data_IF_222138379828
#
_entry.id   IF_222138379828
#
_cell.length_a   1.000
_cell.length_b   1.000
_cell.length_c   1.000
_cell.angle_alpha   90.00
_cell.angle_beta   90.00
_cell.angle_gamma   90.00
#
_symmetry.space_group_name_H-M   'P 1'
#
loop_
_entity.id
_entity.type
_entity.pdbx_description
1 polymer ?
#
# COMPACT_ATOMS: atom_id res chain seq x y z
N UNK A 1 -46.74 41.57 -4.11
CA UNK A 1 -47.70 42.49 -2.92
C UNK A 1 -48.86 41.11 -2.79
N UNK A 2 -49.49 40.79 -1.84
CA UNK A 2 -48.52 40.44 -0.43
C UNK A 2 -48.78 39.28 -0.37
N UNK A 3 -49.10 38.68 1.55
CA UNK A 3 -48.00 39.27 2.81
C UNK A 3 -47.58 37.76 3.08
N UNK A 4 -46.62 37.31 3.83
CA UNK A 4 -46.10 36.54 4.86
C UNK A 4 -47.06 36.21 5.66
N UNK A 5 -47.17 34.39 6.16
CA UNK A 5 -48.06 34.57 7.40
C UNK A 5 -46.47 33.12 8.04
N UNK A 6 -46.47 33.74 9.60
CA UNK A 6 -45.60 32.96 10.28
C UNK A 6 -46.24 31.56 10.61
N UNK A 7 -45.67 30.45 10.71
CA UNK A 7 -46.80 29.10 11.09
C UNK A 7 -45.59 28.47 12.32
N UNK A 8 -45.13 28.95 13.02
CA UNK A 8 -44.93 28.45 14.53
C UNK A 8 -45.42 26.76 14.59
N UNK A 9 -44.91 25.73 14.39
CA UNK A 9 -45.70 24.31 14.63
C UNK A 9 -44.80 23.42 15.59
N UNK A 10 -45.24 23.64 16.59
CA UNK A 10 -45.22 23.07 17.40
C UNK A 10 -44.71 21.33 17.82
N UNK A 11 -43.68 20.95 18.64
CA UNK A 11 -43.22 19.65 18.32
C UNK A 11 -43.82 18.89 19.34
N UNK A 12 -45.30 18.08 18.37
CA UNK A 12 -46.35 17.66 19.48
C UNK A 12 -46.98 16.49 17.96
N UNK A 13 -46.54 15.89 16.90
CA UNK A 13 -47.46 15.04 16.48
C UNK A 13 -46.76 13.78 15.90
N UNK A 14 -45.52 12.98 16.39
CA UNK A 14 -45.27 12.26 15.44
C UNK A 14 -45.34 10.92 16.17
N UNK A 15 -45.99 9.82 15.46
CA UNK A 15 -46.54 8.51 16.27
C UNK A 15 -45.02 7.30 16.54
N UNK A 16 -45.11 7.25 17.67
CA UNK A 16 -44.21 6.38 18.07
C UNK A 16 -44.47 5.03 18.20
N UNK A 17 -44.33 4.39 16.55
CA UNK A 17 -44.36 3.71 15.97
C UNK A 17 -43.86 2.90 14.68
N UNK A 18 -42.82 4.06 14.46
CA UNK A 18 -42.08 3.44 13.25
C UNK A 18 -40.27 3.87 13.68
N UNK A 19 -39.86 3.10 15.02
CA UNK A 19 -38.53 3.99 15.78
C UNK A 19 -37.60 2.47 16.33
N UNK A 20 -38.50 1.56 15.83
CA UNK A 20 -37.61 0.11 15.99
C UNK A 20 -36.65 -0.51 14.48
N UNK A 21 -37.57 -0.84 13.42
CA UNK A 21 -37.16 -1.58 12.46
C UNK A 21 -36.35 -0.72 11.58
N UNK A 22 -36.42 0.00 11.20
CA UNK A 22 -35.69 1.21 10.16
C UNK A 22 -34.34 1.31 10.93
N UNK A 23 -34.20 1.38 12.11
CA UNK A 23 -32.93 1.92 12.93
C UNK A 23 -31.61 0.82 12.42
N UNK A 24 -32.53 -0.77 12.94
CA UNK A 24 -31.73 -2.12 13.28
C UNK A 24 -31.23 -1.95 11.66
N UNK A 25 -32.07 -1.36 10.07
CA UNK A 25 -31.54 -1.82 9.32
C UNK A 25 -29.93 -1.31 8.58
N UNK A 26 -29.97 0.03 9.36
CA UNK A 26 -28.83 0.93 9.03
C UNK A 26 -27.58 0.80 9.83
N UNK A 27 -27.81 -0.20 10.82
CA UNK A 27 -26.87 -1.10 11.80
C UNK A 27 -26.02 -2.32 11.42
N UNK A 28 -26.66 -2.28 10.46
CA UNK A 28 -26.06 -3.82 10.11
C UNK A 28 -25.26 -3.47 8.26
N UNK A 29 -25.24 -2.60 7.59
CA UNK A 29 -24.93 -2.20 6.20
C UNK A 29 -23.54 -2.01 6.83
N UNK A 30 -22.64 -2.46 7.70
CA UNK A 30 -21.27 -1.86 7.52
C UNK A 30 -20.62 -3.28 7.61
N UNK A 31 -20.46 -4.21 7.27
CA UNK A 31 -19.78 -5.09 7.40
C UNK A 31 -19.98 -6.10 6.08
N UNK A 32 -20.39 -5.53 4.94
CA UNK A 32 -19.55 -6.59 3.63
C UNK A 32 -18.62 -6.14 3.14
N UNK A 33 -17.68 -7.11 3.60
CA UNK A 33 -16.37 -6.72 2.90
C UNK A 33 -16.66 -7.30 1.81
N UNK A 34 -16.63 -6.16 0.76
CA UNK A 34 -16.76 -7.09 -0.87
C UNK A 34 -15.23 -7.14 -0.93
N UNK A 35 -15.08 -7.96 -1.20
CA UNK A 35 -13.71 -9.44 -0.73
C UNK A 35 -12.99 -9.05 -2.55
N UNK A 36 -13.67 -8.73 -3.22
CA UNK A 36 -13.57 -8.32 -4.70
C UNK A 36 -12.67 -6.80 -4.78
N UNK A 37 -12.75 -5.90 -4.17
CA UNK A 37 -12.68 -4.54 -4.32
C UNK A 37 -11.41 -4.01 -2.98
N UNK A 38 -11.24 -5.16 -1.71
CA UNK A 38 -10.65 -4.69 -0.61
C UNK A 38 -9.52 -4.53 -1.29
N UNK A 39 -8.51 -3.18 -1.04
CA UNK A 39 -7.28 -2.64 -0.91
C UNK A 39 -6.52 -3.45 0.02
N UNK A 40 -7.35 -4.03 1.10
CA UNK A 40 -6.86 -4.49 2.01
C UNK A 40 -6.21 -5.57 2.02
N UNK A 41 -6.88 -6.60 1.21
CA UNK A 41 -6.81 -8.51 0.53
C UNK A 41 -5.45 -7.96 -0.06
N UNK A 42 -5.26 -6.82 -1.63
CA UNK A 42 -4.08 -6.48 -1.52
C UNK A 42 -2.88 -6.28 -1.18
N UNK A 43 -2.96 -5.59 -0.22
CA UNK A 43 -2.12 -5.60 0.64
C UNK A 43 -1.21 -6.76 1.12
N UNK A 44 -2.81 -7.26 1.98
CA UNK A 44 -2.41 -8.25 2.70
C UNK A 44 -1.18 -9.53 1.61
N UNK A 45 -1.65 -9.46 0.33
CA UNK A 45 -0.99 -9.97 -0.60
C UNK A 45 0.59 -9.68 -0.79
N UNK A 46 0.21 -8.33 -1.19
CA UNK A 46 1.75 -7.96 -1.41
C UNK A 46 2.75 -8.73 0.05
N UNK A 47 2.34 -7.95 0.99
CA UNK A 47 3.06 -8.19 2.27
C UNK A 47 3.41 -10.18 2.49
N UNK A 48 2.54 -10.90 1.51
CA UNK A 48 2.97 -12.21 1.81
C UNK A 48 4.09 -12.14 0.56
N UNK A 49 3.60 -11.96 -0.66
CA UNK A 49 4.91 -12.08 -1.52
C UNK A 49 5.63 -11.40 -1.33
N UNK A 50 6.24 -10.84 -0.58
CA UNK A 50 7.61 -9.40 -0.39
C UNK A 50 8.23 -10.27 0.82
N UNK A 51 7.54 -11.50 1.23
CA UNK A 51 8.04 -12.30 2.36
C UNK A 51 9.02 -13.71 1.49
N UNK A 52 8.15 -14.08 0.20
CA UNK A 52 8.45 -15.40 -0.49
C UNK A 52 9.73 -14.51 -1.23
N UNK A 53 9.70 -13.58 -2.10
CA UNK A 53 10.68 -12.47 -2.57
C UNK A 53 12.08 -12.51 -1.58
N UNK A 54 11.57 -12.16 -0.06
CA UNK A 54 13.14 -12.47 0.91
C UNK A 54 13.84 -13.76 0.52
N UNK A 55 12.93 -14.75 0.84
CA UNK A 55 13.17 -16.22 0.66
C UNK A 55 14.16 -16.59 -0.49
N UNK A 56 13.26 -16.30 -1.45
CA UNK A 56 13.85 -16.89 -2.81
C UNK A 56 14.84 -16.04 -3.25
N UNK A 57 14.98 -14.67 -3.03
CA UNK A 57 15.69 -13.60 -3.06
C UNK A 57 17.24 -13.97 -2.29
N UNK A 58 17.16 -14.21 -1.27
CA UNK A 58 18.65 -14.91 -0.86
C UNK A 58 18.86 -16.44 -1.39
N UNK A 59 18.18 -17.45 -1.61
CA UNK A 59 18.67 -18.41 -2.25
C UNK A 59 18.79 -18.14 -3.92
N UNK A 60 18.62 -17.27 -4.36
CA UNK A 60 18.41 -16.87 -5.83
C UNK A 60 20.03 -16.23 -5.80
N UNK A 61 20.55 -15.37 -5.26
CA UNK A 61 22.08 -14.67 -4.65
C UNK A 61 23.05 -15.16 -4.44
N UNK A 62 22.98 -16.93 -4.05
CA UNK A 62 23.88 -17.30 -3.17
C UNK A 62 24.09 -18.01 -4.82
N UNK A 63 26.06 -17.40 -4.63
CA UNK A 63 26.74 -18.00 -5.90
C UNK A 63 26.45 -17.58 -7.10
N UNK A 64 26.01 -16.48 -6.98
CA UNK A 64 26.02 -15.46 -8.11
C UNK A 64 26.47 -13.97 -7.72
N UNK A 65 26.18 -12.85 -8.92
CA UNK A 65 26.59 -11.74 -8.07
C UNK A 65 25.52 -10.71 -8.09
N UNK A 66 24.80 -10.40 -6.90
CA UNK A 66 23.72 -9.89 -6.32
C UNK A 66 23.17 -8.75 -7.41
N UNK A 67 24.15 -8.00 -8.50
CA UNK A 67 23.47 -7.33 -9.62
C UNK A 67 22.78 -7.76 -10.65
N UNK A 68 23.90 -9.21 -11.09
CA UNK A 68 23.19 -10.17 -12.21
C UNK A 68 21.74 -10.98 -11.68
N UNK A 69 22.35 -11.70 -10.25
CA UNK A 69 20.47 -12.34 -10.00
C UNK A 69 19.25 -11.14 -9.95
N UNK A 70 19.78 -9.57 -9.68
CA UNK A 70 18.38 -8.66 -9.74
C UNK A 70 18.58 -8.81 -11.02
N UNK A 71 19.59 -8.35 -12.19
CA UNK A 71 19.01 -8.65 -13.66
C UNK A 71 18.28 -9.41 -13.76
N UNK A 72 18.51 -10.73 -13.74
CA UNK A 72 17.48 -11.75 -14.05
C UNK A 72 16.26 -11.74 -13.39
N UNK A 73 16.14 -11.03 -12.03
CA UNK A 73 14.79 -11.05 -11.85
C UNK A 73 14.14 -9.57 -12.58
N UNK A 74 14.87 -9.02 -12.79
CA UNK A 74 14.24 -7.88 -13.52
C UNK A 74 13.72 -8.54 -15.19
N UNK A 75 13.96 -8.94 -15.33
CA UNK A 75 13.61 -9.43 -17.19
C UNK A 75 12.39 -10.30 -16.86
N UNK A 76 12.60 -11.32 -16.02
CA UNK A 76 11.64 -12.04 -15.23
C UNK A 76 10.44 -11.16 -15.23
N UNK A 77 10.08 -10.47 -14.27
CA UNK A 77 9.06 -9.77 -13.68
C UNK A 77 8.55 -8.80 -15.03
N UNK A 78 9.48 -8.33 -15.86
CA UNK A 78 9.49 -7.71 -17.35
C UNK A 78 8.19 -8.34 -17.87
N UNK A 79 8.66 -9.77 -17.85
CA UNK A 79 7.71 -10.37 -19.14
C UNK A 79 6.41 -11.05 -18.46
N UNK A 80 6.44 -11.03 -17.39
CA UNK A 80 5.04 -11.09 -16.39
C UNK A 80 4.01 -9.89 -16.32
N UNK A 81 4.38 -8.72 -16.19
CA UNK A 81 3.78 -7.42 -16.42
C UNK A 81 3.66 -7.59 -17.87
N UNK A 82 4.26 -7.71 -18.79
CA UNK A 82 3.87 -7.35 -20.70
C UNK A 82 3.16 -8.36 -20.64
N UNK A 83 3.10 -9.99 -20.18
CA UNK A 83 2.09 -10.97 -20.31
C UNK A 83 0.58 -10.21 -19.97
N UNK A 84 0.56 -9.96 -18.52
CA UNK A 84 -0.73 -9.40 -17.93
C UNK A 84 -0.95 -8.31 -19.01
N UNK A 85 -0.61 -7.08 -19.49
CA UNK A 85 -1.21 -5.94 -19.80
C UNK A 85 -1.48 -6.81 -21.01
N UNK A 86 -0.60 -7.42 -21.85
CA UNK A 86 -1.05 -8.20 -23.25
C UNK A 86 -2.81 -9.05 -22.88
N UNK A 87 -2.72 -9.81 -22.11
CA UNK A 87 -3.80 -10.49 -22.23
C UNK A 87 -4.84 -9.80 -21.90
N UNK A 88 -4.89 -8.44 -20.78
CA UNK A 88 -5.89 -7.93 -20.31
C UNK A 88 -6.15 -6.77 -21.71
N UNK A 89 -5.53 -6.26 -22.83
CA UNK A 89 -5.32 -5.46 -23.87
C UNK A 89 -5.22 -3.82 -22.89
N UNK A 90 -4.38 -3.75 -22.35
CA UNK A 90 -4.15 -2.58 -21.59
C UNK A 90 -2.97 -1.75 -21.92
N UNK A 91 -2.96 -1.62 -23.41
CA UNK A 91 -1.59 -1.40 -23.76
C UNK A 91 -2.03 -0.23 -23.95
N UNK A 92 -1.03 1.29 -23.55
CA UNK A 92 -1.44 2.24 -23.71
C UNK A 92 -0.45 3.04 -24.96
N UNK A 93 -0.79 4.19 -25.66
CA UNK A 93 -0.40 5.13 -26.66
C UNK A 93 0.76 5.22 -25.37
N UNK A 94 1.91 5.84 -26.16
CA UNK A 94 3.15 6.78 -25.28
C UNK A 94 2.64 7.81 -25.00
N UNK A 95 1.87 8.32 -26.75
CA UNK A 95 1.73 9.95 -26.39
C UNK A 95 0.62 10.63 -25.60
N UNK A 96 -0.08 9.25 -25.11
CA UNK A 96 -1.56 9.22 -24.21
C UNK A 96 -1.24 9.70 -22.60
N UNK A 97 0.53 9.19 -22.48
CA UNK A 97 0.88 9.57 -21.48
C UNK A 97 1.59 10.74 -21.18
N UNK A 98 0.66 11.49 -20.03
CA UNK A 98 1.55 13.09 -19.73
C UNK A 98 3.00 12.53 -19.15
N UNK A 99 3.86 13.88 -19.34
CA UNK A 99 5.47 14.22 -19.46
C UNK A 99 5.73 13.76 -17.70
N UNK A 100 4.51 14.43 -16.64
CA UNK A 100 4.77 14.57 -16.07
C UNK A 100 4.60 12.79 -15.02
N UNK A 101 4.28 11.85 -16.53
CA UNK A 101 3.95 10.70 -15.93
C UNK A 101 5.33 9.70 -15.59
N UNK A 102 5.67 9.96 -16.78
CA UNK A 102 7.01 9.59 -17.62
C UNK A 102 8.03 9.99 -16.95
N UNK A 103 8.17 11.07 -16.21
CA UNK A 103 9.25 11.75 -14.96
C UNK A 103 9.62 11.04 -13.67
N UNK A 104 8.15 10.81 -13.25
CA UNK A 104 7.44 10.38 -11.80
C UNK A 104 7.92 9.12 -11.58
N UNK A 105 7.28 7.94 -12.85
CA UNK A 105 7.41 6.57 -13.07
C UNK A 105 9.07 6.14 -13.56
N UNK A 106 10.13 7.29 -14.33
CA UNK A 106 11.39 6.75 -14.36
C UNK A 106 11.97 6.99 -12.72
N UNK A 107 11.79 7.83 -11.81
CA UNK A 107 12.41 8.21 -10.99
C UNK A 107 11.76 7.06 -10.00
N UNK A 108 10.55 6.66 -9.86
CA UNK A 108 10.73 5.62 -8.95
C UNK A 108 10.61 4.43 -9.41
N UNK A 109 11.33 4.27 -10.43
CA UNK A 109 11.72 2.56 -10.97
C UNK A 109 13.50 3.14 -11.08
N UNK A 110 14.00 3.86 -10.64
CA UNK A 110 15.60 4.33 -10.58
C UNK A 110 15.53 3.94 -9.03
N UNK A 111 14.81 4.61 -8.62
CA UNK A 111 14.58 4.17 -6.73
C UNK A 111 14.29 2.93 -6.10
N UNK A 112 13.53 2.10 -6.71
CA UNK A 112 13.32 0.70 -6.63
C UNK A 112 14.52 -0.54 -7.07
N UNK A 113 14.93 0.06 -7.93
CA UNK A 113 16.49 -0.53 -8.77
C UNK A 113 17.23 -0.33 -7.80
N UNK A 114 17.67 0.73 -7.30
CA UNK A 114 18.44 0.84 -6.20
C UNK A 114 18.15 0.23 -5.03
N UNK A 115 17.00 0.21 -4.37
CA UNK A 115 16.63 -0.28 -2.95
C UNK A 115 16.83 -1.83 -3.51
N UNK A 116 16.73 -2.42 -4.68
CA UNK A 116 16.50 -3.93 -4.86
C UNK A 116 18.49 -4.31 -4.69
N UNK A 117 18.34 -3.39 -5.90
CA UNK A 117 20.14 -3.71 -5.44
C UNK A 117 20.84 -3.69 -4.08
N UNK A 118 20.89 -2.46 -3.06
CA UNK A 118 21.07 -2.13 -1.70
C UNK A 118 20.77 -3.77 -1.39
N UNK A 119 19.48 -4.16 -1.25
CA UNK A 119 18.57 -5.37 -0.30
C UNK A 119 18.94 -6.03 -1.30
N UNK A 120 19.45 -7.03 -2.17
CA UNK A 120 19.78 -8.30 -2.46
C UNK A 120 21.42 -8.53 -1.90
N UNK A 121 21.98 -7.10 -2.13
CA UNK A 121 23.29 -7.08 -1.45
C UNK A 121 23.71 -7.76 -0.47
N UNK A 122 22.69 -6.86 0.56
CA UNK A 122 22.61 -6.96 1.56
C UNK A 122 21.80 -8.76 2.41
N UNK A 123 20.97 -9.12 1.93
CA UNK A 123 20.67 -10.59 1.72
C UNK A 123 21.66 -11.49 1.01
N UNK A 124 22.35 -11.21 0.35
CA UNK A 124 23.96 -12.20 -0.15
C UNK A 124 24.88 -12.27 1.33
N UNK A 125 25.23 -11.15 2.15
CA UNK A 125 26.08 -11.01 2.89
C UNK A 125 25.99 -11.40 4.31
N UNK A 126 24.25 -11.22 4.55
CA UNK A 126 23.54 -10.77 6.17
C UNK A 126 22.27 -12.05 6.19
N UNK A 127 21.95 -12.14 7.27
CA UNK A 127 20.98 -13.42 7.32
C UNK A 127 19.84 -12.38 7.36
N UNK A 128 19.12 -13.60 6.58
CA UNK A 128 17.30 -12.93 6.69
C UNK A 128 16.74 -12.22 7.17
N UNK A 129 16.53 -12.77 8.51
CA UNK A 129 16.08 -12.73 9.51
C UNK A 129 16.38 -11.30 10.53
N UNK A 130 17.39 -10.12 10.03
CA UNK A 130 18.02 -9.28 10.55
C UNK A 130 17.53 -8.00 9.05
N UNK A 131 18.29 -8.54 7.98
CA UNK A 131 18.10 -7.70 6.64
C UNK A 131 16.49 -7.71 6.23
N UNK A 132 15.88 -8.59 6.20
CA UNK A 132 14.16 -8.10 6.09
C UNK A 132 13.47 -7.42 7.20
N UNK A 133 13.61 -7.31 8.32
CA UNK A 133 12.86 -6.26 9.23
C UNK A 133 13.68 -5.05 9.07
N UNK A 134 14.66 -4.98 8.42
CA UNK A 134 15.33 -3.83 8.32
C UNK A 134 15.00 -3.33 7.13
N UNK A 135 14.43 -4.00 6.08
CA UNK A 135 14.00 -3.44 4.21
C UNK A 135 12.13 -2.64 4.97
N UNK A 136 11.79 -3.33 6.11
CA UNK A 136 10.36 -2.76 6.18
C UNK A 136 10.50 -1.57 7.39
N UNK A 137 11.96 -0.83 7.82
CA UNK A 137 11.95 0.56 8.11
C UNK A 137 11.76 1.20 7.16
N UNK A 138 11.35 0.71 5.20
CA UNK A 138 11.01 1.53 4.29
C UNK A 138 9.09 2.39 4.73
N UNK A 139 8.65 1.41 5.69
CA UNK A 139 7.30 2.09 5.93
C UNK A 139 7.51 3.40 6.81
N UNK A 140 8.20 3.47 7.65
CA UNK A 140 8.52 4.39 8.08
C UNK A 140 8.93 5.80 7.75
N UNK A 141 9.89 5.55 6.38
CA UNK A 141 10.47 6.56 5.16
C UNK A 141 9.23 7.06 4.69
N UNK A 142 7.89 5.88 4.38
CA UNK A 142 6.92 6.44 3.07
C UNK A 142 6.23 7.34 4.11
N UNK A 143 6.02 6.62 5.29
CA UNK A 143 5.08 7.75 6.15
C UNK A 143 5.64 9.15 6.29
N UNK A 144 6.79 9.07 6.46
CA UNK A 144 7.68 10.47 6.60
C UNK A 144 7.23 11.08 5.39
N UNK A 145 8.08 10.72 4.28
CA UNK A 145 7.83 11.18 2.99
C UNK A 145 6.13 11.31 2.21
N UNK A 146 5.65 10.86 2.61
CA UNK A 146 3.85 11.05 2.59
C UNK A 146 3.64 12.79 3.47
N UNK A 147 4.09 12.21 4.38
CA UNK A 147 3.97 13.93 5.22
C UNK A 147 4.63 14.99 5.03
N UNK A 148 6.00 15.03 4.22
CA UNK A 148 6.56 16.16 3.77
C UNK A 148 6.04 16.37 2.38
N UNK A 149 6.07 15.44 1.50
CA UNK A 149 5.85 15.70 -0.57
C UNK A 149 4.13 15.51 -0.37
N UNK A 150 3.49 14.34 -0.07
CA UNK A 150 2.15 13.83 -0.20
C UNK A 150 1.07 15.07 0.13
N UNK A 151 1.26 15.69 1.61
CA UNK A 151 0.56 17.06 2.22
C UNK A 151 -0.13 15.71 3.10
N UNK A 152 0.17 14.87 3.50
CA UNK A 152 -0.83 13.60 4.08
C UNK A 152 -0.55 14.37 5.11
N UNK A 153 -1.70 13.90 6.22
CA UNK A 153 -1.62 14.31 7.89
C UNK A 153 -1.24 13.21 8.54
N UNK A 154 -0.60 13.78 9.70
CA UNK A 154 -0.29 12.16 10.89
C UNK A 154 -1.64 12.32 11.77
N UNK A 155 -2.01 11.35 11.10
CA UNK A 155 -3.08 11.03 12.37
C UNK A 155 -2.39 9.88 13.69
N UNK A 156 -3.16 10.31 14.85
CA UNK A 156 -2.12 9.43 16.02
C UNK A 156 -2.17 8.01 15.70
N UNK A 157 -2.94 7.13 14.84
CA UNK A 157 -3.01 5.78 14.77
C UNK A 157 -1.18 5.36 13.74
N UNK A 158 -1.45 6.47 12.42
CA UNK A 158 -0.29 6.42 11.95
C UNK A 158 0.84 6.32 12.74
N UNK A 159 0.64 7.62 13.73
CA UNK A 159 2.12 7.82 14.06
C UNK A 159 2.76 6.54 14.91
N UNK A 160 1.44 5.93 16.09
CA UNK A 160 1.94 4.76 16.77
C UNK A 160 2.28 3.87 16.03
N UNK A 161 1.51 3.29 14.93
CA UNK A 161 1.66 2.09 13.96
C UNK A 161 3.37 2.20 13.49
N UNK A 162 3.35 3.22 12.61
CA UNK A 162 4.97 3.28 12.49
C UNK A 162 5.72 3.23 13.07
N UNK A 163 5.93 4.14 14.66
CA UNK A 163 6.53 4.03 15.66
C UNK A 163 6.93 2.42 16.43
N UNK A 164 5.76 1.24 16.17
CA UNK A 164 5.65 0.25 16.42
C UNK A 164 6.62 -0.31 15.87
N UNK A 165 6.34 -0.37 14.38
CA UNK A 165 7.36 -1.10 12.94
C UNK A 165 8.45 -0.72 13.67
N UNK A 166 9.32 0.81 13.74
CA UNK A 166 10.16 1.43 13.66
C UNK A 166 10.97 0.26 15.18
N UNK A 167 10.20 0.38 16.43
CA UNK A 167 11.18 -0.15 17.54
C UNK A 167 10.61 -2.04 17.47
N UNK A 168 9.98 -2.39 16.68
CA UNK A 168 9.83 -3.35 16.57
C UNK A 168 11.31 -4.37 15.26
N UNK A 169 11.44 -3.43 14.33
CA UNK A 169 12.20 -3.92 13.72
C UNK A 169 13.83 -3.90 14.78
N UNK A 170 14.06 -2.80 15.48
CA UNK A 170 15.12 -2.56 16.31
C UNK A 170 15.69 -3.26 17.14
N UNK A 171 14.30 -3.79 17.69
CA UNK A 171 14.27 -5.25 18.38
C UNK A 171 15.22 -6.42 17.82
N UNK A 172 14.67 -6.76 16.85
CA UNK A 172 14.77 -7.96 16.29
C UNK A 172 16.32 -7.90 15.48
N UNK A 173 16.98 -6.02 15.53
CA UNK A 173 18.24 -6.41 15.12
C UNK A 173 18.72 -6.51 16.29
N UNK A 174 18.54 -5.92 17.62
CA UNK A 174 19.46 -5.68 18.66
C UNK A 174 19.80 -6.85 19.47
N UNK A 175 18.64 -8.25 19.14
CA UNK A 175 18.73 -9.24 19.87
C UNK A 175 18.59 -10.26 19.00
#
# INVERSE_FOLDING_TARGET
MPPRVVIELTASALPARVTGISAYRILTSENDMDLRNSWQLYALGSAFFAGLTAIFGKFGVTGLNSNFATFIRTVIILFVIAGIVTLRNEWQKPALVASANWLFLALSAIATGLSWLCYYHALQIGPITKVAPIDKLSVAFAIVLGLLFAGEQLTWPVAIGGSLIVAGSVVIIAF
#
